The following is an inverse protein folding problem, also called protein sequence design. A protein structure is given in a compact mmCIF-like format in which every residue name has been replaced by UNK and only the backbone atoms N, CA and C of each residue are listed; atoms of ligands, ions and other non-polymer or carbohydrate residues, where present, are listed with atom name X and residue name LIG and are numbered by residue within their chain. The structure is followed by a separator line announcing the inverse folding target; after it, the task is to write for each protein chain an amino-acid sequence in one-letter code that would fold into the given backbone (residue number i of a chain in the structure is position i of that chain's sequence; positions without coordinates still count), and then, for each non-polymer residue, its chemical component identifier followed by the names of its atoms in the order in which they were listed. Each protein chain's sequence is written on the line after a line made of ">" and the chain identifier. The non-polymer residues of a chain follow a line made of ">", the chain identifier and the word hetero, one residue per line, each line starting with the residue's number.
data_IF_900558906133
#
_entry.id   IF_900558906133
#
_cell.length_a   1.000
_cell.length_b   1.000
_cell.length_c   1.000
_cell.angle_alpha   90.00
_cell.angle_beta   90.00
_cell.angle_gamma   90.00
#
_symmetry.space_group_name_H-M   'P 1'
#
loop_
_entity.id
_entity.type
_entity.pdbx_description
1 polymer ?
#
# COMPACT_ATOMS: atom_id res chain seq x y z
N UNK A 1 -24.30 19.46 15.09
CA UNK A 1 -24.94 19.35 13.76
C UNK A 1 -23.39 19.79 13.01
N UNK A 2 -22.81 20.67 12.84
CA UNK A 2 -21.90 21.44 12.33
C UNK A 2 -20.83 21.31 12.45
N UNK A 3 -20.53 19.51 13.17
CA UNK A 3 -19.29 18.62 13.23
C UNK A 3 -18.90 18.23 11.93
N UNK A 4 -20.76 17.26 11.69
CA UNK A 4 -20.62 16.15 10.64
C UNK A 4 -20.19 16.96 9.33
N UNK A 5 -21.18 18.33 8.99
CA UNK A 5 -20.90 18.80 7.79
C UNK A 5 -19.30 19.05 7.72
N UNK A 6 -18.24 19.36 8.39
CA UNK A 6 -17.33 19.95 8.11
C UNK A 6 -16.47 18.93 7.88
N UNK A 7 -16.23 17.29 8.76
CA UNK A 7 -15.96 16.34 8.53
C UNK A 7 -16.55 15.79 6.81
N UNK A 8 -17.58 16.14 6.57
CA UNK A 8 -17.80 15.83 4.87
C UNK A 8 -17.11 16.60 4.32
N UNK A 9 -17.33 18.01 4.16
CA UNK A 9 -16.15 18.79 3.29
C UNK A 9 -14.74 18.36 3.46
N UNK A 10 -14.26 18.32 4.79
CA UNK A 10 -12.83 17.68 4.81
C UNK A 10 -12.11 16.49 3.65
N UNK A 11 -13.67 15.92 3.79
CA UNK A 11 -13.46 14.14 3.14
C UNK A 11 -13.24 14.72 1.37
N UNK A 12 -14.34 15.52 1.14
CA UNK A 12 -14.83 15.78 -0.51
C UNK A 12 -13.31 16.87 -0.82
N UNK A 13 -12.97 17.60 -0.39
CA UNK A 13 -11.85 18.86 -0.17
C UNK A 13 -10.18 17.92 -0.46
N UNK A 14 -9.92 16.68 0.27
CA UNK A 14 -9.26 16.22 -0.23
C UNK A 14 -9.31 14.93 -1.36
N UNK A 15 -10.57 14.48 -1.99
CA UNK A 15 -10.48 13.93 -2.65
C UNK A 15 -9.87 14.36 -3.97
N UNK A 16 -10.98 15.50 -4.00
CA UNK A 16 -10.76 16.67 -4.92
C UNK A 16 -9.68 17.13 -5.30
N UNK A 17 -8.31 16.94 -4.25
CA UNK A 17 -7.10 17.72 -4.16
C UNK A 17 -6.40 16.26 -4.78
N UNK A 18 -7.00 15.14 -4.55
CA UNK A 18 -5.72 13.77 -4.61
C UNK A 18 -6.37 13.71 -6.31
N UNK A 19 -7.54 14.37 -7.00
CA UNK A 19 -8.03 13.99 -7.79
C UNK A 19 -7.26 15.14 -8.76
N UNK A 20 -6.76 15.74 -8.33
CA UNK A 20 -5.77 16.92 -8.89
C UNK A 20 -7.18 17.96 -9.47
N UNK A 21 -8.23 18.10 -9.13
CA UNK A 21 -8.95 19.20 -9.56
C UNK A 21 -8.18 21.10 -9.95
N UNK A 22 -7.28 21.02 -8.42
CA UNK A 22 -6.33 22.36 -8.66
C UNK A 22 -5.00 22.31 -8.98
N UNK A 23 -4.58 21.23 -9.64
CA UNK A 23 -2.88 21.27 -9.84
C UNK A 23 -2.45 22.62 -10.44
N UNK A 24 -3.85 22.57 -11.65
CA UNK A 24 -2.75 23.56 -12.80
C UNK A 24 -2.90 25.26 -12.01
N UNK A 25 -3.58 25.48 -11.28
CA UNK A 25 -3.45 26.96 -10.73
C UNK A 25 -2.49 26.87 -9.43
N UNK A 26 -2.39 25.81 -9.10
CA UNK A 26 -1.75 25.52 -7.43
C UNK A 26 -2.69 25.90 -6.67
N UNK A 27 -3.79 26.42 -6.43
CA UNK A 27 -4.62 27.17 -5.67
C UNK A 27 -6.12 26.94 -5.59
N UNK A 28 -6.68 26.82 -4.37
CA UNK A 28 -7.92 26.70 -3.29
C UNK A 28 -8.83 27.38 -4.23
N UNK A 29 -10.19 27.46 -4.17
CA UNK A 29 -11.04 28.12 -4.67
C UNK A 29 -11.06 28.92 -3.27
N UNK A 30 -11.84 30.68 -3.26
CA UNK A 30 -11.78 31.41 -1.95
C UNK A 30 -12.84 30.48 -1.13
N UNK A 31 -12.54 30.84 0.08
CA UNK A 31 -13.71 30.30 1.03
C UNK A 31 -15.03 30.61 0.85
N UNK A 32 -15.62 31.14 0.50
CA UNK A 32 -16.92 32.25 -0.48
C UNK A 32 -16.76 31.48 -1.02
N UNK A 33 -16.42 30.94 -2.29
CA UNK A 33 -16.78 30.29 -3.72
C UNK A 33 -17.35 29.15 -2.85
N UNK A 34 -15.95 27.83 -2.38
CA UNK A 34 -16.27 27.28 -1.99
C UNK A 34 -18.06 26.66 -0.82
N UNK A 35 -17.94 28.14 0.19
CA UNK A 35 -18.69 28.03 1.10
C UNK A 35 -20.24 27.46 0.26
N UNK A 36 -20.06 28.83 -0.91
CA UNK A 36 -21.41 28.83 -2.11
C UNK A 36 -21.66 27.57 -2.85
N UNK A 37 -20.70 26.67 -3.31
CA UNK A 37 -20.81 26.01 -3.92
C UNK A 37 -21.18 24.27 -2.91
N UNK A 38 -20.46 24.47 -1.66
CA UNK A 38 -21.06 23.16 -0.79
C UNK A 38 -22.38 23.61 -0.01
N UNK A 39 -23.00 24.48 -0.14
CA UNK A 39 -24.53 25.63 0.71
C UNK A 39 -24.20 25.36 1.83
N UNK A 40 -22.76 25.96 2.39
CA UNK A 40 -22.67 26.21 4.07
C UNK A 40 -22.11 27.30 4.31
N UNK A 41 -21.90 27.53 5.99
CA UNK A 41 -21.75 28.76 5.94
C UNK A 41 -19.76 28.93 5.69
N UNK A 42 -19.39 30.19 5.46
CA UNK A 42 -18.28 30.51 5.06
C UNK A 42 -17.45 29.93 6.56
N UNK A 43 -17.40 30.11 7.82
CA UNK A 43 -16.67 29.55 8.55
C UNK A 43 -16.78 27.95 8.99
N UNK A 44 -17.50 27.36 8.45
CA UNK A 44 -17.73 25.67 8.23
C UNK A 44 -16.30 25.40 7.12
N UNK A 45 -16.27 26.06 6.23
CA UNK A 45 -15.17 25.75 4.85
C UNK A 45 -13.94 26.15 5.83
N UNK A 46 -14.07 27.17 6.24
CA UNK A 46 -12.62 27.67 6.68
C UNK A 46 -11.77 26.57 7.86
N UNK A 47 -13.04 26.20 8.80
CA UNK A 47 -12.83 24.76 9.77
C UNK A 47 -12.08 23.72 9.02
N UNK A 48 -12.79 23.65 7.70
CA UNK A 48 -12.70 22.10 7.10
C UNK A 48 -11.03 22.56 6.44
N UNK A 49 -10.74 23.48 5.70
CA UNK A 49 -9.14 23.87 5.19
C UNK A 49 -7.95 24.23 6.24
N UNK A 50 -9.01 24.67 7.34
CA UNK A 50 -7.77 24.53 8.64
C UNK A 50 -7.07 23.46 8.72
N UNK A 51 -8.00 22.30 9.07
CA UNK A 51 -7.45 20.97 9.10
C UNK A 51 -6.52 20.33 8.23
N UNK A 52 -6.77 20.62 6.71
CA UNK A 52 -5.89 20.10 5.74
C UNK A 52 -4.63 20.71 6.00
N UNK A 53 -4.93 22.26 6.62
CA UNK A 53 -3.73 23.17 6.26
C UNK A 53 -2.56 22.19 7.30
N UNK A 54 -3.31 21.49 8.16
CA UNK A 54 -2.63 21.32 9.41
C UNK A 54 -1.86 20.00 9.44
N UNK A 55 -2.88 18.84 8.23
CA UNK A 55 -2.09 17.78 7.61
C UNK A 55 -1.03 18.50 6.53
N UNK A 56 -0.72 19.39 6.07
CA UNK A 56 0.29 20.04 5.43
C UNK A 56 0.21 19.94 3.63
N UNK A 57 -0.69 19.69 3.88
CA UNK A 57 -1.82 19.43 2.68
C UNK A 57 -2.25 20.81 1.55
N UNK A 58 -2.21 21.63 2.28
CA UNK A 58 -2.38 22.91 1.57
C UNK A 58 -1.73 24.27 2.63
N UNK A 59 -1.60 25.25 2.18
CA UNK A 59 -0.98 26.03 2.83
C UNK A 59 -1.43 27.61 2.48
N UNK A 60 -1.64 28.17 3.89
CA UNK A 60 -2.76 29.65 3.76
C UNK A 60 -1.44 30.64 3.79
N UNK A 61 -1.47 31.74 2.80
CA UNK A 61 -0.75 32.85 2.68
C UNK A 61 -1.96 34.25 3.00
N UNK A 62 -1.60 34.59 4.49
CA UNK A 62 -2.57 35.66 4.43
C UNK A 62 -2.69 36.40 3.19
N UNK A 63 -3.73 37.16 2.70
CA UNK A 63 -3.89 38.30 1.67
C UNK A 63 -4.37 37.51 0.66
N UNK A 64 -3.25 36.07 0.13
CA UNK A 64 -3.31 35.58 -0.58
C UNK A 64 -3.70 34.60 -1.25
N UNK A 65 -4.32 34.49 -0.42
CA UNK A 65 -5.56 32.55 -0.29
C UNK A 65 -4.82 31.43 0.34
N UNK A 66 -5.50 30.05 0.05
CA UNK A 66 -4.95 29.12 0.12
C UNK A 66 -3.88 28.39 -1.10
N UNK A 67 -2.89 27.71 -1.11
CA UNK A 67 -2.16 27.24 -2.10
C UNK A 67 -2.06 25.49 -1.75
N UNK A 68 -1.94 24.67 -2.14
CA UNK A 68 -1.42 22.94 -2.63
C UNK A 68 -0.02 23.31 -2.37
N UNK A 69 0.13 22.94 -1.17
CA UNK A 69 1.91 22.20 -0.99
C UNK A 69 2.32 21.37 -2.46
N UNK A 70 3.52 21.98 -3.10
CA UNK A 70 4.21 21.69 -4.31
C UNK A 70 4.50 20.11 -4.07
N UNK A 71 5.13 20.03 -3.17
CA UNK A 71 5.11 18.24 -2.80
C UNK A 71 3.84 17.68 -2.57
N UNK A 72 2.46 18.21 -2.16
CA UNK A 72 1.64 17.81 -2.04
C UNK A 72 1.09 17.21 -3.79
N UNK A 73 0.93 18.26 -4.64
CA UNK A 73 0.23 17.70 -5.85
C UNK A 73 1.38 16.75 -6.44
N UNK A 74 2.60 16.64 -6.43
CA UNK A 74 3.81 15.82 -6.73
C UNK A 74 3.16 14.60 -5.97
N UNK A 75 3.69 14.37 -5.16
CA UNK A 75 3.06 13.57 -4.30
C UNK A 75 1.60 13.03 -4.79
N UNK A 76 0.58 13.27 -4.74
CA UNK A 76 -0.61 12.95 -5.20
C UNK A 76 -0.87 12.24 -6.83
N UNK A 77 -0.10 13.10 -7.34
CA UNK A 77 0.37 12.20 -8.54
C UNK A 77 1.23 11.22 -8.98
N UNK A 78 2.52 11.10 -8.28
CA UNK A 78 2.73 9.81 -7.99
C UNK A 78 1.47 8.73 -7.32
N UNK A 79 0.99 9.12 -6.32
CA UNK A 79 0.30 8.27 -6.24
C UNK A 79 -1.22 7.73 -6.61
N UNK A 80 -1.42 8.69 -7.37
CA UNK A 80 -2.39 8.40 -8.85
C UNK A 80 -1.81 7.68 -9.95
N UNK A 81 -0.58 7.64 -10.07
CA UNK A 81 0.08 6.65 -11.31
C UNK A 81 0.17 5.57 -10.63
N UNK A 82 1.23 5.35 -9.26
CA UNK A 82 0.97 4.21 -9.00
C UNK A 82 0.24 3.40 -8.49
N UNK A 83 -1.06 3.92 -7.99
CA UNK A 83 -2.78 3.64 -7.70
C UNK A 83 -3.36 2.75 -9.31
N UNK A 84 -3.04 3.49 -10.33
CA UNK A 84 -3.93 3.24 -11.38
C UNK A 84 -2.63 2.02 -12.58
N UNK A 85 -1.79 1.09 -11.67
CA UNK A 85 -1.12 0.17 -12.56
C UNK A 85 -1.73 -0.88 -12.30
N UNK A 86 -1.28 -1.62 -13.92
CA UNK A 86 -2.11 -2.88 -13.93
C UNK A 86 -1.18 -4.26 -12.92
N UNK A 87 -2.16 -4.93 -12.78
CA UNK A 87 -1.57 -6.52 -11.79
C UNK A 87 -0.96 -6.76 -12.41
N UNK A 88 -0.47 -6.79 -13.99
CA UNK A 88 1.01 -7.29 -14.60
C UNK A 88 2.09 -6.73 -14.47
N UNK A 89 1.72 -5.27 -14.01
CA UNK A 89 3.32 -4.09 -13.85
C UNK A 89 3.62 -4.55 -12.52
N UNK A 90 2.38 -4.55 -11.65
CA UNK A 90 2.67 -4.94 -9.86
C UNK A 90 3.48 -6.10 -9.96
N UNK A 91 3.27 -7.22 -10.76
CA UNK A 91 3.68 -8.75 -10.25
C UNK A 91 4.65 -8.48 -11.00
N UNK A 92 5.56 -8.12 -12.34
CA UNK A 92 7.16 -7.71 -12.77
C UNK A 92 7.68 -6.88 -11.42
N UNK A 93 7.14 -6.09 -10.79
CA UNK A 93 7.95 -5.50 -10.02
C UNK A 93 7.88 -6.64 -8.53
N UNK A 94 7.39 -7.10 -8.42
CA UNK A 94 7.34 -8.81 -7.16
C UNK A 94 8.73 -9.26 -7.89
N UNK A 95 8.41 -9.73 -8.57
CA UNK A 95 9.22 -10.33 -8.91
C UNK A 95 10.97 -10.08 -8.91
N UNK A 96 11.14 -8.67 -9.37
CA UNK A 96 12.35 -7.76 -8.89
C UNK A 96 12.69 -7.98 -7.59
N UNK A 97 11.91 -7.22 -6.70
CA UNK A 97 11.90 -6.58 -5.93
C UNK A 97 11.74 -7.57 -4.35
N UNK A 98 11.11 -8.95 -4.50
CA UNK A 98 10.78 -9.55 -2.91
C UNK A 98 11.56 -10.59 -3.29
N UNK A 99 12.19 -11.68 -4.05
CA UNK A 99 13.27 -12.10 -4.20
C UNK A 99 14.59 -11.57 -3.17
N UNK A 100 15.40 -10.58 -3.81
CA UNK A 100 16.19 -9.26 -3.49
C UNK A 100 16.19 -9.08 -1.74
N UNK A 101 14.53 -9.09 -2.01
CA UNK A 101 14.11 -8.21 -0.65
C UNK A 101 14.69 -9.33 0.99
N UNK A 102 14.06 -11.03 0.21
CA UNK A 102 14.60 -12.45 1.12
C UNK A 102 16.09 -12.66 1.16
N UNK A 103 17.29 -12.55 0.50
CA UNK A 103 18.32 -12.37 0.45
C UNK A 103 19.22 -11.70 1.15
N UNK A 104 18.18 -10.74 1.06
CA UNK A 104 18.52 -9.32 2.20
C UNK A 104 18.01 -9.34 3.79
N UNK A 105 17.20 -9.84 4.22
CA UNK A 105 16.43 -10.77 4.82
C UNK A 105 17.18 -11.07 5.53
N UNK A 106 17.43 -12.24 4.91
CA UNK A 106 18.62 -13.58 5.43
C UNK A 106 19.70 -13.27 5.89
N UNK A 107 20.39 -11.94 5.32
CA UNK A 107 21.85 -12.13 5.97
C UNK A 107 20.92 -10.92 7.14
N UNK A 108 20.39 -10.05 7.11
CA UNK A 108 20.09 -8.68 8.40
C UNK A 108 19.28 -8.99 9.28
N UNK A 109 18.18 -10.09 9.08
CA UNK A 109 17.25 -10.40 10.18
C UNK A 109 17.80 -10.98 11.37
N UNK A 110 17.39 -10.41 12.77
CA UNK A 110 17.34 -10.64 13.86
C UNK A 110 16.35 -11.98 14.32
N UNK A 111 16.95 -12.73 15.50
CA UNK A 111 16.28 -13.71 15.79
C UNK A 111 14.37 -13.18 15.99
N UNK A 112 14.53 -12.23 16.65
CA UNK A 112 12.91 -11.78 17.04
C UNK A 112 12.10 -11.40 15.69
N UNK A 113 13.09 -10.96 14.84
CA UNK A 113 12.48 -11.15 13.18
C UNK A 113 12.37 -12.10 12.28
N UNK A 114 13.30 -13.55 12.94
CA UNK A 114 13.22 -14.63 12.41
C UNK A 114 11.85 -15.44 12.65
N UNK A 115 11.98 -15.42 13.83
CA UNK A 115 10.36 -16.11 14.78
C UNK A 115 9.40 -14.91 14.46
N UNK A 116 9.16 -13.08 14.32
CA UNK A 116 8.22 -12.92 13.85
C UNK A 116 7.16 -13.53 12.35
N UNK A 117 8.18 -13.81 11.22
CA UNK A 117 8.37 -14.52 10.22
C UNK A 117 7.69 -16.02 10.05
N UNK A 118 8.01 -16.48 11.16
CA UNK A 118 7.85 -17.86 11.06
C UNK A 118 6.95 -18.44 11.96
N UNK A 119 6.34 -17.22 12.87
CA UNK A 119 4.58 -16.82 13.29
C UNK A 119 3.71 -16.69 12.44
N UNK A 120 4.12 -15.65 11.31
CA UNK A 120 3.62 -15.47 10.53
C UNK A 120 2.97 -16.33 9.53
N UNK A 121 3.62 -17.31 8.98
CA UNK A 121 3.57 -18.64 8.35
C UNK A 121 3.33 -19.43 8.53
N UNK A 122 3.08 -19.97 9.72
CA UNK A 122 1.98 -20.77 10.93
C UNK A 122 0.99 -20.32 10.77
N UNK A 123 0.83 -19.48 11.40
CA UNK A 123 -0.96 -18.75 11.46
C UNK A 123 -1.15 -18.51 10.16
N UNK A 124 -0.74 -18.50 8.81
CA UNK A 124 -1.14 -18.52 7.41
C UNK A 124 -1.60 -20.01 7.14
N UNK A 125 -1.03 -20.85 7.15
CA UNK A 125 -1.27 -22.77 7.61
C UNK A 125 -2.18 -22.89 7.80
N UNK A 126 -2.18 -22.28 9.43
CA UNK A 126 -3.48 -22.95 10.09
C UNK A 126 -4.92 -21.90 10.05
N UNK A 127 -4.93 -21.15 9.23
CA UNK A 127 -6.26 -19.92 8.47
C UNK A 127 -7.44 -21.37 7.93
N UNK A 128 -8.25 -21.01 8.50
CA UNK A 128 -9.42 -21.56 7.84
C UNK A 128 -10.31 -20.81 6.82
N UNK A 129 -10.44 -19.49 6.60
CA UNK A 129 -11.03 -18.60 6.05
C UNK A 129 -10.10 -17.80 5.17
N UNK A 130 -10.02 -17.92 4.15
CA UNK A 130 -9.92 -17.25 2.72
C UNK A 130 -9.13 -15.55 3.32
N UNK A 131 -10.06 -14.71 3.94
CA UNK A 131 -9.82 -13.74 4.36
C UNK A 131 -8.40 -13.84 5.72
N UNK A 132 -8.38 -14.38 6.17
CA UNK A 132 -7.82 -14.93 7.57
C UNK A 132 -5.99 -15.09 6.70
N UNK A 133 -6.51 -15.79 5.73
CA UNK A 133 -4.99 -16.33 5.23
C UNK A 133 -4.77 -15.24 4.17
N UNK A 134 -5.28 -14.41 3.55
CA UNK A 134 -4.78 -13.27 3.21
C UNK A 134 -4.10 -12.12 4.10
N UNK A 135 -4.75 -12.40 5.54
CA UNK A 135 -4.30 -11.51 6.57
C UNK A 135 -2.72 -12.02 6.72
N UNK A 136 -2.53 -12.73 6.98
CA UNK A 136 -1.21 -13.64 7.61
C UNK A 136 -0.34 -13.79 6.83
N UNK A 137 -0.66 -14.08 5.44
CA UNK A 137 0.09 -13.79 3.98
C UNK A 137 0.72 -12.86 3.83
N UNK A 138 -0.15 -11.45 3.84
CA UNK A 138 0.37 -10.03 4.39
C UNK A 138 1.47 -9.77 4.76
N UNK A 139 1.34 -9.90 6.51
CA UNK A 139 2.11 -10.32 6.81
C UNK A 139 3.46 -10.91 7.42
N UNK A 140 3.24 -11.93 6.99
CA UNK A 140 4.54 -12.58 6.27
C UNK A 140 5.38 -11.73 5.34
N UNK A 141 4.94 -11.42 3.78
CA UNK A 141 6.20 -10.70 3.56
C UNK A 141 6.27 -8.95 3.87
N UNK A 142 5.16 -8.39 4.77
CA UNK A 142 5.44 -7.14 5.49
C UNK A 142 6.72 -7.82 6.69
N UNK A 143 6.79 -8.50 7.52
CA UNK A 143 7.84 -8.80 8.46
C UNK A 143 9.18 -9.42 7.75
N UNK A 144 9.26 -10.38 6.50
CA UNK A 144 10.22 -10.51 5.99
C UNK A 144 10.51 -8.97 5.32
N UNK A 145 10.16 -8.07 4.93
CA UNK A 145 10.41 -6.57 4.45
C UNK A 145 11.41 -5.68 5.51
N UNK A 146 10.45 -5.81 6.56
CA UNK A 146 11.06 -5.19 7.42
C UNK A 146 12.63 -5.71 8.68
N UNK A 147 12.72 -7.32 8.25
CA UNK A 147 13.86 -8.10 8.69
C UNK A 147 14.68 -7.51 7.70
N UNK A 148 14.94 -7.19 6.16
CA UNK A 148 15.62 -6.63 5.85
C UNK A 148 16.49 -5.04 6.30
N UNK A 149 15.90 -4.40 7.25
CA UNK A 149 16.05 -3.14 8.04
C UNK A 149 16.81 -2.13 7.14
N UNK A 150 16.06 -2.34 6.11
CA UNK A 150 16.11 -1.30 4.56
C UNK A 150 15.03 -0.61 4.88
N UNK A 151 14.80 0.90 5.10
CA UNK A 151 13.76 1.64 5.72
C UNK A 151 13.22 2.08 4.05
N UNK A 152 13.92 2.10 2.61
CA UNK A 152 12.97 2.54 1.67
C UNK A 152 13.02 1.23 1.02
N UNK A 153 13.08 -0.23 0.98
CA UNK A 153 12.37 -1.46 0.97
C UNK A 153 10.94 -1.67 1.85
N UNK A 154 10.99 -1.56 3.31
CA UNK A 154 10.12 -0.92 3.82
C UNK A 154 8.65 -0.44 2.88
N UNK A 155 8.99 0.66 2.70
CA UNK A 155 8.47 1.76 1.92
C UNK A 155 7.84 1.68 0.73
N UNK A 156 9.05 0.55 0.11
CA UNK A 156 8.40 -0.06 -1.48
C UNK A 156 7.02 -0.98 -1.74
N UNK A 157 7.19 -1.78 -0.39
CA UNK A 157 6.59 -2.96 -0.11
C UNK A 157 4.85 -2.34 0.26
N UNK A 158 5.05 -0.89 1.05
CA UNK A 158 3.86 -0.41 1.69
C UNK A 158 3.25 0.29 0.16
N UNK A 159 3.92 0.63 -0.59
CA UNK A 159 3.41 0.84 -1.97
C UNK A 159 2.75 -0.10 -2.80
N UNK A 160 3.19 -1.28 -2.94
CA UNK A 160 2.78 -2.59 -3.38
C UNK A 160 1.53 -3.11 -2.41
N UNK A 161 1.87 -2.60 -1.31
CA UNK A 161 0.51 -3.47 -0.41
C UNK A 161 -0.95 -2.24 -0.88
N UNK A 162 -0.83 -0.71 -0.93
CA UNK A 162 -1.56 -0.10 -1.45
C UNK A 162 -1.96 -0.53 -2.29
N UNK A 163 -1.37 -1.18 -4.01
CA UNK A 163 -1.84 -1.38 -4.90
C UNK A 163 -2.82 -2.42 -4.82
N UNK A 164 -2.25 -3.38 -4.10
CA UNK A 164 -2.88 -4.80 -4.07
C UNK A 164 -4.18 -4.54 -3.39
N UNK A 165 -4.34 -3.98 -2.38
CA UNK A 165 -5.76 -3.37 -1.98
C UNK A 165 -6.62 -3.42 -2.66
N UNK A 166 -6.76 -2.66 -4.02
CA UNK A 166 -7.91 -1.83 -4.94
C UNK A 166 -7.94 -3.00 -6.00
N UNK A 167 -9.05 -2.91 -6.34
CA UNK A 167 -10.28 -3.76 -6.91
C UNK A 167 -9.51 -4.64 -7.96
N UNK A 168 -9.31 -4.20 -9.33
CA UNK A 168 -8.54 -5.11 -9.86
C UNK A 168 -7.57 -6.79 -9.61
N UNK A 169 -6.78 -6.06 -8.48
CA UNK A 169 -5.96 -7.68 -7.61
C UNK A 169 -6.88 -7.87 -6.99
N UNK A 170 -7.66 -7.05 -5.75
CA UNK A 170 -8.95 -8.12 -5.43
C UNK A 170 -9.73 -9.20 -5.91
N UNK A 171 -10.15 -8.65 -7.30
CA UNK A 171 -11.04 -9.57 -7.85
C UNK A 171 -10.36 -10.50 -8.62
N UNK A 172 -8.96 -10.46 -9.31
CA UNK A 172 -7.85 -11.12 -9.66
C UNK A 172 -7.62 -12.09 -8.96
N UNK A 173 -7.11 -11.73 -7.22
CA UNK A 173 -7.15 -12.89 -6.59
C UNK A 173 -7.94 -13.89 -6.14
N UNK A 174 -9.45 -13.19 -5.81
CA UNK A 174 -10.30 -13.81 -5.65
C UNK A 174 -11.11 -15.40 -6.51
N UNK A 175 -10.54 -14.90 -7.49
CA UNK A 175 -10.78 -16.00 -8.67
C UNK A 175 -10.15 -17.15 -8.84
N UNK A 176 -8.83 -16.42 -8.72
CA UNK A 176 -7.66 -17.69 -8.59
C UNK A 176 -7.59 -18.36 -7.57
N UNK A 177 -8.26 -17.89 -6.06
CA UNK A 177 -8.34 -18.55 -5.16
C UNK A 177 -8.70 -20.01 -4.90
N UNK A 178 -7.90 -20.85 -4.31
CA UNK A 178 -8.34 -22.10 -3.91
C UNK A 178 -7.31 -22.82 -3.26
N UNK A 179 -8.23 -24.00 -2.14
CA UNK A 179 -7.18 -24.65 -1.07
C UNK A 179 -6.06 -24.87 -1.50
N UNK A 180 -5.99 -25.83 -2.58
CA UNK A 180 -5.12 -26.29 -3.31
C UNK A 180 -4.19 -25.39 -3.23
N UNK A 181 -4.51 -24.30 -3.64
CA UNK A 181 -3.23 -22.96 -3.95
C UNK A 181 -2.88 -22.52 -2.37
N UNK A 182 -3.81 -22.35 -1.91
CA UNK A 182 -3.31 -21.79 -0.27
C UNK A 182 -2.33 -22.96 -0.08
N UNK A 183 -2.63 -24.22 0.48
CA UNK A 183 -1.48 -25.19 0.58
C UNK A 183 -0.49 -25.37 -0.60
N UNK A 184 -0.24 -24.76 -1.33
CA UNK A 184 0.93 -24.59 -1.98
C UNK A 184 1.29 -23.38 -1.79
N UNK A 185 0.83 -22.17 -2.09
CA UNK A 185 1.75 -21.16 -1.07
C UNK A 185 2.11 -21.23 0.19
N UNK A 186 1.49 -21.55 1.13
CA UNK A 186 2.24 -22.27 2.55
C UNK A 186 3.10 -23.08 2.33
N UNK A 187 3.80 -24.35 1.28
CA UNK A 187 4.53 -24.87 1.20
C UNK A 187 6.01 -24.17 1.01
N UNK A 188 5.62 -23.32 -0.30
CA UNK A 188 6.56 -22.43 -0.69
C UNK A 188 7.34 -21.43 0.44
N UNK A 189 6.09 -20.74 1.29
CA UNK A 189 6.68 -20.21 2.75
C UNK A 189 7.31 -20.68 3.38
N UNK A 190 6.87 -21.94 3.64
CA UNK A 190 8.41 -22.67 4.50
C UNK A 190 9.61 -22.73 3.57
N UNK A 191 9.35 -22.84 2.35
CA UNK A 191 10.84 -22.87 1.92
C UNK A 191 11.57 -21.58 2.21
N UNK A 192 10.74 -20.30 2.21
CA UNK A 192 11.48 -19.22 2.45
C UNK A 192 11.98 -19.29 4.05
N UNK A 193 10.86 -19.69 5.02
CA UNK A 193 11.42 -19.28 6.40
C UNK A 193 12.59 -20.49 6.40
N UNK A 194 12.82 -21.78 5.94
CA UNK A 194 13.46 -22.44 5.88
C UNK A 194 14.83 -22.01 5.70
N UNK A 195 15.22 -21.26 4.32
CA UNK A 195 16.39 -20.34 3.95
C UNK A 195 16.98 -19.31 4.49
N UNK A 196 15.62 -18.94 5.14
CA UNK A 196 15.96 -17.44 6.19
C UNK A 196 16.73 -18.00 7.86
N UNK A 197 16.04 -18.76 8.20
CA UNK A 197 16.71 -19.39 9.36
C UNK A 197 18.09 -19.92 8.87
N UNK A 198 18.41 -20.93 8.24
CA UNK A 198 19.59 -21.24 7.34
C UNK A 198 20.70 -19.97 7.47
N UNK A 199 20.09 -18.76 7.55
CA UNK A 199 20.83 -17.82 6.69
C UNK A 199 21.45 -17.92 5.29
N UNK A 200 20.79 -18.80 4.53
CA UNK A 200 20.96 -18.93 2.76
C UNK A 200 20.35 -17.74 2.30
N UNK A 201 21.06 -16.43 2.01
CA UNK A 201 20.79 -15.77 0.98
C UNK A 201 20.23 -16.30 -0.57
N UNK A 202 21.02 -16.90 -1.41
CA UNK A 202 20.34 -17.68 -2.60
C UNK A 202 19.31 -18.03 -2.16
N UNK A 203 19.24 -19.63 -1.30
CA UNK A 203 18.29 -20.33 -1.27
C UNK A 203 16.87 -19.49 -1.09
N UNK A 204 17.38 -18.52 0.27
CA UNK A 204 15.60 -17.53 0.09
C UNK A 204 15.20 -16.82 -1.25
N UNK A 205 16.10 -16.53 -1.81
CA UNK A 205 15.81 -15.75 -2.76
C UNK A 205 15.21 -16.20 -3.92
N UNK A 206 15.61 -17.72 -3.86
CA UNK A 206 15.20 -18.63 -5.41
C UNK A 206 13.82 -19.43 -4.70
N UNK A 207 13.59 -19.42 -3.32
CA UNK A 207 12.30 -19.35 -2.82
C UNK A 207 11.34 -18.72 -3.02
N UNK A 208 11.98 -17.58 -3.15
CA UNK A 208 10.82 -16.19 -2.94
C UNK A 208 10.19 -15.91 -4.20
N UNK A 209 11.06 -16.42 -5.24
CA UNK A 209 11.18 -16.17 -6.80
C UNK A 209 10.02 -17.45 -7.23
N UNK A 210 10.33 -18.50 -7.03
CA UNK A 210 9.58 -19.46 -7.25
C UNK A 210 7.84 -19.32 -6.81
N UNK A 211 7.97 -18.49 -5.11
CA UNK A 211 6.49 -18.73 -4.96
C UNK A 211 6.19 -17.21 -5.67
N UNK A 212 6.79 -16.41 -6.21
CA UNK A 212 5.95 -14.78 -6.94
C UNK A 212 5.40 -15.89 -8.22
N UNK A 213 6.68 -16.26 -8.59
CA UNK A 213 6.24 -16.88 -10.19
C UNK A 213 4.99 -17.86 -10.19
N UNK A 214 4.68 -18.44 -9.46
CA UNK A 214 3.38 -19.54 -9.01
C UNK A 214 2.14 -18.25 -8.64
N UNK A 215 2.45 -17.22 -8.24
CA UNK A 215 1.26 -16.19 -8.52
C UNK A 215 1.33 -15.85 -9.27
N UNK A 216 2.17 -15.50 -10.30
CA UNK A 216 2.00 -14.78 -12.03
C UNK A 216 0.76 -15.74 -12.38
N UNK A 217 1.79 -16.96 -12.43
CA UNK A 217 0.88 -18.01 -12.73
C UNK A 217 -0.47 -18.31 -12.69
N UNK A 218 -0.98 -18.27 -11.34
CA UNK A 218 -2.36 -18.71 -11.07
C UNK A 218 -3.20 -17.19 -11.80
N UNK A 219 -2.77 -16.36 -11.62
CA UNK A 219 -3.27 -14.65 -11.74
C UNK A 219 -3.50 -15.08 -13.19
N UNK A 220 -2.22 -15.09 -14.08
CA UNK A 220 -2.90 -14.81 -15.62
C UNK A 220 -2.58 -16.16 -16.25
N UNK A 221 -2.47 -17.37 -16.21
CA UNK A 221 -1.98 -18.46 -16.71
C UNK A 221 -0.44 -18.81 -17.28
N UNK A 222 -0.37 -19.30 -18.37
CA UNK A 222 0.93 -19.63 -18.30
C UNK A 222 1.19 -18.60 -19.86
N UNK A 223 2.10 -18.05 -19.81
CA UNK A 223 3.05 -17.44 -21.03
C UNK A 223 2.61 -18.22 -21.83
#
# INVERSE_FOLDING_TARGET
>A
MPKIVARNIEGSLRDRIAAGEWSSSGRLPAERDLAAEYGVARNTVRRAVKVIANEGTVARQIGRGTFLNGATSELATIIRRVTGVSPADLMAVRLIVEPQAAAIAAKNASLSDLQAIADAHQQATQALQTDEFEHWDTQFHQRLFAATRNELLVSIHGILQVIRSRNPWIELKRKSFSENRRLHYCEQHANVVAALENRDADGAAQAMLGHIEAIEIALFGRR
#
